data_IF_459346283351
#
_entry.id   IF_459346283351
#
_cell.length_a   1.000
_cell.length_b   1.000
_cell.length_c   1.000
_cell.angle_alpha   90.00
_cell.angle_beta   90.00
_cell.angle_gamma   90.00
#
_symmetry.space_group_name_H-M   'P 1'
#
loop_
_entity.id
_entity.type
_entity.pdbx_description
1 polymer ?
#
# COMPACT_ATOMS: atom_id res chain seq x y z
N UNK A 1 3.58 -4.09 9.51
CA UNK A 1 2.99 -5.01 8.66
C UNK A 1 3.95 -5.77 8.22
N UNK A 2 5.31 -5.86 8.01
CA UNK A 2 6.00 -6.31 6.86
C UNK A 2 6.36 -7.56 8.40
N UNK A 3 6.14 -7.13 9.11
CA UNK A 3 7.22 -7.70 10.70
C UNK A 3 6.70 -9.63 11.15
N UNK A 4 5.69 -9.85 10.29
CA UNK A 4 4.49 -10.69 9.93
C UNK A 4 5.71 -12.19 9.55
N UNK A 5 6.79 -11.37 8.15
CA UNK A 5 7.20 -12.52 7.60
C UNK A 5 8.62 -12.90 8.45
N UNK A 6 9.09 -11.55 9.59
CA UNK A 6 9.85 -12.02 10.28
C UNK A 6 9.36 -12.94 11.44
N UNK A 7 8.62 -13.17 11.91
CA UNK A 7 8.11 -13.67 13.01
C UNK A 7 7.20 -14.75 12.85
N UNK A 8 6.93 -15.41 11.59
CA UNK A 8 6.47 -16.52 11.17
C UNK A 8 7.53 -18.25 10.39
N UNK A 9 7.55 -18.83 11.92
CA UNK A 9 8.55 -19.79 11.71
C UNK A 9 8.12 -21.06 10.46
N UNK A 10 7.11 -20.69 9.86
CA UNK A 10 6.81 -21.70 8.45
C UNK A 10 7.94 -20.84 7.78
N UNK A 11 8.50 -19.33 7.47
CA UNK A 11 9.22 -19.06 6.43
C UNK A 11 10.58 -19.80 6.63
N UNK A 12 11.19 -19.73 5.49
CA UNK A 12 12.76 -19.87 5.26
C UNK A 12 13.39 -19.16 5.64
N UNK A 13 14.46 -19.74 6.89
CA UNK A 13 15.55 -18.93 7.87
C UNK A 13 16.23 -17.40 6.90
N UNK A 14 16.42 -18.02 5.57
CA UNK A 14 17.31 -16.51 4.37
C UNK A 14 15.94 -15.70 3.85
N UNK A 15 15.07 -15.78 4.21
CA UNK A 15 13.67 -15.13 4.03
C UNK A 15 13.54 -14.39 4.99
N UNK A 16 13.31 -14.40 6.18
CA UNK A 16 13.43 -13.90 7.50
C UNK A 16 14.37 -13.29 7.76
N UNK A 17 15.70 -13.50 7.00
CA UNK A 17 17.04 -12.57 7.53
C UNK A 17 17.16 -10.81 7.08
N UNK A 18 16.81 -10.23 8.07
CA UNK A 18 16.67 -9.00 8.19
C UNK A 18 17.27 -8.01 6.82
N UNK A 19 18.73 -8.29 6.34
CA UNK A 19 19.24 -8.16 5.20
C UNK A 19 18.03 -8.30 3.26
N UNK A 20 17.11 -9.44 4.01
CA UNK A 20 16.17 -9.77 2.82
C UNK A 20 15.31 -8.60 3.07
N UNK A 21 14.52 -8.69 3.48
CA UNK A 21 13.43 -7.95 4.40
C UNK A 21 13.53 -6.43 4.10
N UNK A 22 14.72 -6.04 4.24
CA UNK A 22 15.74 -4.43 4.06
C UNK A 22 15.32 -4.36 2.14
N UNK A 23 16.04 -4.96 1.90
CA UNK A 23 16.19 -4.83 0.56
C UNK A 23 15.04 -5.00 -0.55
N UNK A 24 14.36 -6.10 0.14
CA UNK A 24 12.85 -6.25 -0.74
C UNK A 24 12.04 -5.39 -0.59
N UNK A 25 11.62 -5.62 0.83
CA UNK A 25 10.13 -5.19 1.58
C UNK A 25 9.94 -3.50 2.15
N UNK A 26 10.86 -3.12 2.94
CA UNK A 26 10.81 -2.22 3.39
C UNK A 26 12.01 -1.08 2.17
N UNK A 27 12.63 -1.14 1.46
CA UNK A 27 12.73 -0.16 0.33
C UNK A 27 11.82 -0.04 -0.39
N UNK A 28 10.64 -0.68 -0.25
CA UNK A 28 9.62 -0.79 -1.92
C UNK A 28 8.21 -0.02 -1.39
N UNK A 29 8.57 1.39 -2.14
CA UNK A 29 7.19 2.16 -2.09
C UNK A 29 5.91 2.16 -1.74
N UNK A 30 5.33 0.84 -2.21
CA UNK A 30 4.07 0.61 -1.99
C UNK A 30 3.63 0.27 -1.22
N UNK A 31 4.27 -0.80 -0.12
CA UNK A 31 4.64 -1.16 0.74
C UNK A 31 4.79 -0.12 1.97
N UNK A 32 5.80 0.98 1.74
CA UNK A 32 5.68 1.90 2.56
C UNK A 32 4.41 2.59 2.77
N UNK A 33 3.84 3.31 1.64
CA UNK A 33 2.50 3.68 1.17
C UNK A 33 1.20 3.40 2.13
N UNK A 34 1.41 1.66 1.84
CA UNK A 34 0.63 1.32 2.38
C UNK A 34 0.48 1.13 3.92
N UNK A 35 1.92 1.07 4.98
CA UNK A 35 2.29 1.11 5.70
C UNK A 35 1.89 2.52 6.78
N UNK A 36 2.19 3.59 5.99
CA UNK A 36 1.11 4.93 6.44
C UNK A 36 0.23 5.41 6.28
N UNK A 37 -0.89 4.63 5.41
CA UNK A 37 -2.20 4.88 5.07
C UNK A 37 -2.68 3.82 6.35
N UNK A 38 -2.16 2.41 6.42
CA UNK A 38 -2.99 1.98 7.46
C UNK A 38 -2.42 2.48 8.94
N UNK A 39 -1.12 2.74 9.29
CA UNK A 39 -0.54 3.45 10.52
C UNK A 39 -1.76 4.70 10.36
N UNK A 40 -1.88 5.59 9.60
CA UNK A 40 -2.51 7.17 9.73
C UNK A 40 -4.53 6.42 9.94
N UNK A 41 -4.55 5.02 10.17
CA UNK A 41 -5.73 5.02 10.29
C UNK A 41 -6.22 4.17 11.58
N UNK A 42 -4.80 3.95 12.14
CA UNK A 42 -4.57 3.05 13.94
C UNK A 42 -4.33 3.86 14.51
N UNK A 43 -3.03 4.86 14.26
CA UNK A 43 -2.49 5.35 15.54
C UNK A 43 -2.35 6.88 14.59
N UNK A 44 -3.12 8.11 15.33
CA UNK A 44 -3.19 9.31 14.92
C UNK A 44 -1.63 10.04 14.50
N UNK A 45 -0.62 9.35 14.93
CA UNK A 45 0.53 9.79 14.93
C UNK A 45 1.67 8.53 14.79
N UNK A 46 2.88 9.26 13.09
CA UNK A 46 3.49 7.92 12.98
C UNK A 46 4.88 8.36 14.25
N UNK A 47 5.74 7.60 14.66
CA UNK A 47 6.58 8.21 15.26
C UNK A 47 8.27 7.33 15.12
N UNK A 48 8.13 6.63 14.69
CA UNK A 48 9.12 5.42 14.05
C UNK A 48 9.87 6.07 12.53
N UNK A 49 8.96 6.73 11.39
CA UNK A 49 9.30 6.93 10.24
C UNK A 49 8.83 8.40 10.19
N UNK A 50 9.48 8.91 8.94
CA UNK A 50 8.64 10.00 8.15
C UNK A 50 7.78 8.94 7.21
N UNK A 51 6.20 9.38 7.34
CA UNK A 51 5.55 9.22 6.35
C UNK A 51 5.87 9.74 4.85
N UNK A 52 5.94 9.26 3.76
CA UNK A 52 5.91 9.83 2.68
C UNK A 52 3.88 9.83 1.68
N UNK A 53 3.21 9.49 2.24
CA UNK A 53 1.56 9.89 2.01
C UNK A 53 1.60 11.59 2.62
N UNK A 54 1.07 12.33 1.91
CA UNK A 54 0.57 13.60 2.43
C UNK A 54 -0.85 13.26 2.58
N UNK A 55 -1.79 13.02 2.00
CA UNK A 55 -3.50 12.63 2.32
C UNK A 55 -3.39 11.29 1.36
N UNK A 56 -4.95 10.87 2.22
CA UNK A 56 -5.56 9.68 1.40
C UNK A 56 -7.03 10.66 1.36
N UNK A 57 -7.54 11.13 0.45
CA UNK A 57 -8.99 11.72 0.12
C UNK A 57 -10.21 10.45 -0.31
N UNK A 58 -11.21 10.14 -0.03
CA UNK A 58 -12.15 9.58 -0.56
C UNK A 58 -13.15 10.77 -1.56
N UNK A 59 -13.78 10.16 -2.20
CA UNK A 59 -14.86 11.25 -3.43
C UNK A 59 -15.40 10.66 -3.63
N UNK A 60 -16.98 10.70 -3.62
CA UNK A 60 -17.80 9.77 -4.50
C UNK A 60 -18.38 10.94 -4.94
N UNK A 61 -19.07 11.02 -6.52
CA UNK A 61 -19.62 11.41 -7.33
C UNK A 61 -19.78 11.32 -9.25
N UNK A 62 -20.81 11.60 -9.80
CA UNK A 62 -20.92 11.34 -10.97
C UNK A 62 -18.90 11.24 -11.76
N UNK A 63 -18.69 10.47 -12.32
CA UNK A 63 -17.66 10.42 -12.88
C UNK A 63 -16.15 10.24 -11.96
N UNK A 64 -16.51 10.37 -10.41
CA UNK A 64 -15.06 9.82 -9.69
C UNK A 64 -15.38 8.01 -10.09
N UNK A 65 -14.04 7.44 -10.11
CA UNK A 65 -13.59 6.22 -10.40
C UNK A 65 -13.61 6.26 -12.29
N UNK A 66 -13.38 4.75 -12.74
CA UNK A 66 -13.16 4.32 -14.06
C UNK A 66 -14.71 4.72 -14.36
N UNK A 67 -15.52 4.17 -14.22
CA UNK A 67 -16.41 3.51 -14.50
C UNK A 67 -18.51 4.56 -14.04
N UNK A 68 -18.03 5.73 -14.34
CA UNK A 68 -19.58 6.45 -14.13
C UNK A 68 -20.54 6.10 -15.04
N UNK A 69 -21.42 4.75 -14.93
CA UNK A 69 -23.12 4.78 -15.65
C UNK A 69 -24.05 4.97 -15.31
N UNK A 70 -24.79 5.81 -15.76
CA UNK A 70 -26.49 6.08 -15.49
C UNK A 70 -26.40 7.40 -15.26
N UNK A 71 -27.78 8.03 -15.78
CA UNK A 71 -27.69 9.85 -15.66
C UNK A 71 -28.36 9.88 -14.81
N UNK A 72 -28.02 9.33 -13.27
CA UNK A 72 -28.44 10.08 -11.68
C UNK A 72 -27.57 9.40 -10.88
N UNK A 73 -26.15 8.87 -11.12
CA UNK A 73 -24.95 8.58 -11.02
C UNK A 73 -24.06 8.42 -9.63
N UNK A 74 -24.84 7.23 -8.94
CA UNK A 74 -23.95 7.07 -7.78
C UNK A 74 -22.64 6.50 -8.24
N UNK A 75 -21.39 7.53 -8.43
CA UNK A 75 -20.34 7.45 -8.71
C UNK A 75 -19.67 6.09 -7.87
N UNK A 76 -19.02 5.61 -8.44
CA UNK A 76 -17.87 4.72 -7.92
C UNK A 76 -16.84 5.44 -6.80
N UNK A 77 -16.08 4.98 -5.82
CA UNK A 77 -15.86 5.60 -4.71
C UNK A 77 -14.29 5.86 -4.96
N UNK A 78 -14.05 7.22 -5.45
CA UNK A 78 -12.87 7.87 -6.21
C UNK A 78 -11.71 8.15 -5.12
N UNK A 79 -10.70 6.61 -4.48
CA UNK A 79 -9.92 6.93 -3.31
C UNK A 79 -8.64 7.78 -3.80
N UNK A 80 -8.02 8.71 -4.13
CA UNK A 80 -7.14 9.47 -4.32
C UNK A 80 -6.10 9.64 -3.26
N UNK A 81 -4.90 8.91 -3.44
CA UNK A 81 -3.60 8.99 -2.27
C UNK A 81 -2.38 9.96 -2.64
N UNK A 82 -2.10 11.26 -2.16
CA UNK A 82 -1.00 12.14 -2.43
C UNK A 82 0.01 11.59 -1.59
N UNK A 83 0.99 11.66 -2.14
CA UNK A 83 2.30 12.13 -1.50
C UNK A 83 2.91 13.24 -1.41
N UNK A 84 4.10 13.12 -0.49
CA UNK A 84 4.90 14.16 -0.09
C UNK A 84 5.53 15.18 -1.09
N UNK A 85 5.50 14.35 -2.61
CA UNK A 85 6.54 14.75 -3.65
C UNK A 85 5.27 15.27 -4.08
N UNK A 86 4.17 15.59 -3.97
CA UNK A 86 3.03 16.15 -4.91
C UNK A 86 2.44 15.02 -5.78
N UNK A 87 3.09 13.82 -5.98
CA UNK A 87 2.63 13.26 -6.97
C UNK A 87 0.97 11.82 -6.46
N UNK A 88 0.30 12.14 -7.38
CA UNK A 88 -0.94 11.82 -6.96
C UNK A 88 -1.49 9.87 -7.52
N UNK A 89 -1.56 9.13 -6.63
CA UNK A 89 -1.75 8.05 -7.55
C UNK A 89 -3.59 7.46 -6.84
N UNK A 90 -4.29 6.66 -7.67
CA UNK A 90 -5.54 6.05 -8.08
C UNK A 90 -5.32 4.99 -6.99
N UNK A 91 -6.04 4.31 -5.57
CA UNK A 91 -6.24 3.76 -4.84
C UNK A 91 -6.50 2.08 -5.24
N UNK A 92 -7.01 2.17 -6.24
CA UNK A 92 -7.04 0.82 -7.39
C UNK A 92 -5.90 0.08 -8.12
N UNK A 93 -5.02 1.16 -8.67
CA UNK A 93 -3.80 0.87 -9.10
C UNK A 93 -2.55 0.72 -7.77
N UNK A 94 -2.87 1.37 -7.23
CA UNK A 94 -2.22 1.09 -6.24
C UNK A 94 -2.20 0.02 -5.25
N UNK A 95 -3.47 -0.28 -4.97
CA UNK A 95 -4.00 -1.82 -4.28
C UNK A 95 -3.21 -3.53 -5.42
N UNK A 96 -3.60 -2.79 -6.62
CA UNK A 96 -2.79 -3.95 -7.47
C UNK A 96 -1.20 -3.62 -7.59
N UNK A 97 -0.87 -2.65 -7.64
CA UNK A 97 1.10 -2.74 -7.36
C UNK A 97 1.50 -3.22 -5.74
N UNK A 98 0.69 -3.28 -5.13
CA UNK A 98 1.01 -3.81 -3.78
C UNK A 98 0.58 -5.24 -3.35
N UNK A 99 0.07 -5.81 -3.75
CA UNK A 99 -0.31 -7.25 -4.63
C UNK A 99 0.16 -7.70 -5.39
N UNK A 100 1.23 -7.16 -6.32
CA UNK A 100 1.73 -7.36 -7.39
C UNK A 100 3.12 -7.83 -6.67
N UNK A 101 3.41 -6.95 -5.56
CA UNK A 101 4.73 -7.10 -5.28
C UNK A 101 4.89 -7.94 -4.22
N UNK A 102 3.81 -8.53 -3.50
CA UNK A 102 3.91 -8.99 -2.68
C UNK A 102 3.70 -11.04 -3.50
N UNK A 103 3.18 -10.71 -4.42
CA UNK A 103 3.06 -11.63 -5.60
C UNK A 103 4.54 -12.00 -5.94
N UNK A 104 5.49 -11.06 -6.31
CA UNK A 104 7.10 -11.54 -6.71
C UNK A 104 7.57 -12.07 -5.17
N UNK A 105 7.55 -11.32 -4.70
CA UNK A 105 8.23 -11.82 -3.22
C UNK A 105 7.94 -13.34 -2.86
N UNK A 106 6.43 -13.65 -3.00
CA UNK A 106 6.20 -14.83 -2.25
C UNK A 106 6.88 -16.33 -3.69
N UNK A 107 6.64 -15.62 -4.68
CA UNK A 107 7.45 -16.41 -6.31
C UNK A 107 9.00 -16.81 -6.01
N UNK A 108 9.17 -15.21 -5.80
CA UNK A 108 10.97 -15.81 -5.92
C UNK A 108 11.04 -16.27 -4.66
N UNK A 109 10.85 -16.44 -3.55
CA UNK A 109 11.57 -17.23 -2.42
C UNK A 109 10.39 -18.49 -2.13
N UNK A 110 9.49 -19.09 -3.63
CA UNK A 110 8.79 -19.96 -3.64
C UNK A 110 8.13 -20.46 -2.13
N UNK A 111 7.23 -19.06 -1.54
CA UNK A 111 6.48 -19.50 -0.98
C UNK A 111 4.99 -19.43 -1.48
#
# INVERSE_FOLDING_TARGET
MIDWVRNDLSMPNDVRAQSVLEKELYTNNWLKICGDIATASKHFKLDRRIPITSSVISSKGYGSGRYGKAGYGIGEEGIDITLNDGTSLNSLDFVHNVVQTWKEFMTRHKI
#
